data_IF_887530635347
#
_entry.id   IF_887530635347
#
_cell.length_a   1.000
_cell.length_b   1.000
_cell.length_c   1.000
_cell.angle_alpha   90.00
_cell.angle_beta   90.00
_cell.angle_gamma   90.00
#
_symmetry.space_group_name_H-M   'P 1'
#
loop_
_entity.id
_entity.type
_entity.pdbx_description
1 polymer ?
#
# COMPACT_ATOMS: atom_id res chain seq x y z
N UNK A 1 -2.66 18.22 -6.92
CA UNK A 1 -3.11 18.02 -5.53
C UNK A 1 -3.93 16.34 -6.16
N UNK A 2 -4.81 16.31 -6.91
CA UNK A 2 -5.66 15.52 -6.51
C UNK A 2 -5.20 13.98 -6.70
N UNK A 3 -3.92 13.97 -7.94
CA UNK A 3 -2.99 12.48 -7.84
C UNK A 3 -3.02 12.27 -6.95
N UNK A 4 -1.80 13.09 -5.81
CA UNK A 4 -1.36 12.73 -4.20
C UNK A 4 -2.58 12.13 -3.57
N UNK A 5 -3.82 13.02 -3.91
CA UNK A 5 -4.63 12.37 -2.60
C UNK A 5 -5.59 10.99 -3.29
N UNK A 6 -5.52 10.79 -4.60
CA UNK A 6 -6.01 9.74 -4.88
C UNK A 6 -5.33 8.72 -4.20
N UNK A 7 -3.85 8.72 -4.42
CA UNK A 7 -2.49 7.68 -4.09
C UNK A 7 -3.00 7.60 -2.75
N UNK A 8 -2.84 8.63 -2.09
CA UNK A 8 -3.01 8.54 -0.14
C UNK A 8 -4.53 8.19 0.01
N UNK A 9 -5.66 8.05 -0.34
CA UNK A 9 -6.62 7.37 -0.61
C UNK A 9 -6.63 5.70 -0.56
N UNK A 10 -5.88 5.48 -2.00
CA UNK A 10 -6.03 4.16 -2.32
C UNK A 10 -5.38 3.20 -1.60
N UNK A 11 -3.75 3.90 -1.32
CA UNK A 11 -3.11 2.98 -0.04
C UNK A 11 -3.42 3.15 0.91
N UNK A 12 -4.44 3.86 1.66
CA UNK A 12 -4.69 4.28 2.82
C UNK A 12 -5.95 2.75 3.09
N UNK A 13 -6.72 2.91 2.12
CA UNK A 13 -7.86 1.62 2.44
C UNK A 13 -6.63 0.24 1.67
N UNK A 14 -5.64 0.41 0.95
CA UNK A 14 -5.04 -0.67 0.74
C UNK A 14 -4.45 -1.59 1.80
N UNK A 15 -3.61 -0.66 2.71
CA UNK A 15 -2.73 -1.28 3.86
C UNK A 15 -4.00 -1.74 5.27
N UNK A 16 -5.14 -0.58 5.17
CA UNK A 16 -6.50 -0.95 6.30
C UNK A 16 -7.09 -2.12 6.14
N UNK A 17 -7.25 -2.78 4.69
CA UNK A 17 -7.71 -3.81 4.63
C UNK A 17 -6.77 -5.08 5.27
N UNK A 18 -5.37 -4.52 4.84
CA UNK A 18 -4.48 -5.80 5.81
C UNK A 18 -4.90 -5.70 7.61
N UNK A 19 -5.09 -4.77 8.00
CA UNK A 19 -5.50 -4.15 9.19
C UNK A 19 -7.37 -4.99 9.63
N UNK A 20 -8.27 -4.82 8.69
CA UNK A 20 -9.41 -5.55 8.66
C UNK A 20 -9.03 -6.82 8.76
N UNK A 21 -8.52 -7.53 7.84
CA UNK A 21 -8.24 -9.16 7.85
C UNK A 21 -7.88 -9.44 9.00
N UNK A 22 -6.81 -8.75 9.93
CA UNK A 22 -7.02 -9.91 11.20
C UNK A 22 -8.09 -9.84 11.94
N UNK A 23 -8.86 -8.63 12.19
CA UNK A 23 -10.30 -8.39 12.77
C UNK A 23 -11.62 -9.52 11.99
N UNK A 24 -11.38 -9.94 10.81
CA UNK A 24 -12.39 -10.59 10.23
C UNK A 24 -13.23 -11.58 10.57
N UNK A 25 -12.59 -13.00 12.03
CA UNK A 25 -13.37 -13.36 12.24
C UNK A 25 -14.48 -12.85 13.14
N UNK A 26 -13.80 -11.93 13.94
CA UNK A 26 -14.81 -11.11 14.78
C UNK A 26 -15.57 -10.03 14.04
N UNK A 27 -15.39 -9.39 13.16
CA UNK A 27 -15.92 -8.39 12.37
C UNK A 27 -17.17 -9.16 11.88
N UNK A 28 -17.30 -10.65 11.43
CA UNK A 28 -18.35 -11.76 10.96
C UNK A 28 -18.82 -12.02 12.33
N UNK A 29 -18.72 -12.21 13.69
CA UNK A 29 -19.78 -12.94 14.60
C UNK A 29 -20.71 -11.62 14.94
N UNK A 30 -20.36 -10.14 15.18
CA UNK A 30 -20.87 -8.90 15.15
C UNK A 30 -21.74 -8.27 14.25
N UNK A 31 -21.47 -8.54 13.24
CA UNK A 31 -21.86 -8.05 11.83
C UNK A 31 -21.44 -7.11 11.81
N UNK A 32 -20.30 -6.42 11.75
CA UNK A 32 -19.59 -5.58 11.26
C UNK A 32 -19.07 -5.56 10.03
N UNK A 33 -19.12 -4.61 8.73
CA UNK A 33 -18.93 -4.29 7.30
C UNK A 33 -17.79 -3.87 7.63
N UNK A 34 -16.49 -4.46 7.74
CA UNK A 34 -15.52 -3.83 7.43
C UNK A 34 -14.76 -3.90 5.70
N UNK A 35 -13.99 -3.58 5.48
CA UNK A 35 -13.31 -4.22 3.89
C UNK A 35 -12.38 -5.07 3.84
N UNK A 36 -12.38 -6.20 4.87
CA UNK A 36 -12.00 -7.87 4.64
C UNK A 36 -12.87 -8.29 4.68
N UNK A 37 -14.70 -8.35 5.26
CA UNK A 37 -15.96 -8.73 4.99
C UNK A 37 -16.45 -8.45 3.50
N UNK A 38 -15.97 -6.94 2.94
CA UNK A 38 -16.51 -6.80 1.68
C UNK A 38 -15.97 -7.27 0.65
N UNK A 39 -15.08 -7.87 0.49
CA UNK A 39 -13.78 -8.18 -0.70
C UNK A 39 -13.84 -9.30 -0.30
N UNK A 40 -13.97 -10.26 1.08
CA UNK A 40 -14.22 -11.42 0.80
C UNK A 40 -12.68 -12.37 0.17
N UNK A 41 -12.85 -13.52 -0.51
CA UNK A 41 -11.69 -14.35 -1.26
C UNK A 41 -10.86 -13.23 -2.12
N UNK A 42 -11.75 -11.98 -2.31
CA UNK A 42 -10.77 -11.22 -3.43
C UNK A 42 -9.97 -9.95 -2.68
N UNK A 43 -10.21 -9.76 -1.46
CA UNK A 43 -9.36 -9.09 -0.49
C UNK A 43 -7.71 -8.90 -0.90
N UNK A 44 -6.89 -9.73 -1.23
CA UNK A 44 -5.62 -9.73 -1.51
C UNK A 44 -5.26 -9.19 -2.89
N UNK A 45 -6.35 -9.32 -3.53
CA UNK A 45 -5.94 -9.04 -5.31
C UNK A 45 -6.65 -7.59 -5.87
N UNK A 46 -7.48 -7.42 -4.49
CA UNK A 46 -8.04 -5.75 -4.38
C UNK A 46 -6.68 -5.19 -4.00
N UNK A 47 -6.48 -5.45 -2.64
CA UNK A 47 -5.33 -4.70 -2.50
C UNK A 47 -4.00 -4.78 -2.52
N UNK A 48 -3.64 -5.25 -3.74
CA UNK A 48 -2.43 -5.26 -4.78
C UNK A 48 -3.04 -4.32 -5.98
N UNK A 49 -4.41 -4.16 -5.86
CA UNK A 49 -4.61 -3.25 -7.29
C UNK A 49 -4.69 -1.92 -6.65
N UNK A 50 -5.30 -2.11 -5.60
CA UNK A 50 -5.18 -0.70 -4.96
C UNK A 50 -4.04 0.17 -4.66
N UNK A 51 -2.96 -0.59 -4.15
CA UNK A 51 -1.57 -0.79 -4.55
C UNK A 51 -0.86 -0.07 -5.30
N UNK A 52 -1.14 -0.63 -6.47
CA UNK A 52 -0.83 -0.55 -7.71
C UNK A 52 -1.59 0.51 -8.38
N UNK A 53 -2.51 0.80 -8.47
CA UNK A 53 -2.89 2.35 -8.54
C UNK A 53 -2.50 3.36 -7.86
N UNK A 54 -2.00 3.47 -6.57
CA UNK A 54 -1.39 4.15 -6.08
C UNK A 54 0.05 4.38 -6.06
N UNK A 55 0.72 3.53 -6.38
CA UNK A 55 2.11 4.01 -7.11
C UNK A 55 2.04 4.56 -8.88
N UNK A 56 1.03 3.85 -9.49
CA UNK A 56 0.62 4.50 -10.54
C UNK A 56 0.29 5.91 -10.64
N UNK A 57 -0.45 6.34 -9.87
CA UNK A 57 -0.82 7.72 -9.09
C UNK A 57 0.30 8.69 -8.65
N UNK A 58 1.53 7.90 -7.93
CA UNK A 58 2.57 8.63 -7.55
C UNK A 58 3.73 8.77 -8.71
N UNK A 59 3.63 7.52 -9.78
CA UNK A 59 4.67 7.93 -10.95
C UNK A 59 3.94 8.84 -11.59
N UNK A 60 3.28 9.11 -11.52
CA UNK A 60 2.32 10.20 -12.63
C UNK A 60 2.28 11.88 -11.79
N UNK A 61 2.50 11.57 -10.53
CA UNK A 61 2.95 12.94 -9.54
C UNK A 61 4.53 13.45 -9.91
N UNK A 62 5.27 12.05 -9.85
CA UNK A 62 6.40 12.33 -10.22
C UNK A 62 6.42 12.78 -11.15
N UNK A 63 6.19 12.17 -12.41
CA UNK A 63 6.40 13.30 -13.70
C UNK A 63 6.30 14.60 -14.00
N UNK A 64 4.87 14.73 -12.59
CA UNK A 64 4.56 16.30 -13.18
C UNK A 64 5.44 17.29 -12.49
N UNK A 65 5.78 16.99 -10.80
CA UNK A 65 7.10 17.53 -10.84
C UNK A 65 8.70 17.21 -11.46
N UNK A 66 8.67 16.92 -12.24
CA UNK A 66 9.71 16.50 -12.68
C UNK A 66 11.42 15.73 -12.20
N UNK A 67 10.64 14.76 -11.55
CA UNK A 67 10.94 14.00 -10.36
C UNK A 67 12.23 13.30 -11.33
N UNK A 68 13.58 12.99 -11.01
CA UNK A 68 14.41 12.23 -11.63
C UNK A 68 14.17 10.62 -10.72
N UNK A 69 15.98 10.16 -11.12
CA UNK A 69 15.90 8.88 -10.97
C UNK A 69 15.96 7.90 -9.49
N UNK A 70 15.90 8.97 -8.38
CA UNK A 70 16.29 8.60 -7.35
C UNK A 70 14.62 8.44 -6.89
N UNK A 71 13.80 9.25 -6.71
CA UNK A 71 12.05 9.03 -6.73
C UNK A 71 12.09 7.74 -7.67
N UNK A 72 12.21 7.29 -8.75
CA UNK A 72 11.61 6.19 -9.12
C UNK A 72 12.38 5.05 -8.90
N UNK A 73 13.50 5.08 -8.01
CA UNK A 73 14.26 3.90 -7.08
C UNK A 73 13.17 3.85 -6.04
N UNK A 74 13.24 4.96 -5.27
CA UNK A 74 11.90 4.81 -4.15
C UNK A 74 10.73 4.36 -4.74
N UNK A 75 10.68 4.46 -5.62
CA UNK A 75 8.84 3.57 -6.05
C UNK A 75 9.11 2.32 -5.95
N UNK A 76 10.30 1.82 -6.89
CA UNK A 76 10.45 0.42 -6.98
C UNK A 76 10.43 0.23 -5.74
N UNK A 77 11.32 0.11 -4.51
CA UNK A 77 11.44 -0.29 -3.38
C UNK A 77 10.18 -0.28 -2.70
N UNK A 78 9.12 0.83 -3.02
CA UNK A 78 7.86 0.75 -2.28
C UNK A 78 6.96 -0.33 -3.08
N UNK A 79 7.39 -0.89 -4.24
CA UNK A 79 6.45 -1.88 -5.14
C UNK A 79 7.24 -3.02 -4.22
N UNK A 80 8.32 -3.32 -4.23
CA UNK A 80 9.21 -4.73 -3.66
C UNK A 80 8.57 -4.78 -2.34
N UNK A 81 8.37 -3.92 -1.42
CA UNK A 81 7.93 -3.94 -0.29
C UNK A 81 6.37 -4.20 -0.30
N UNK A 82 5.04 -3.86 -1.09
CA UNK A 82 3.92 -4.42 -1.64
C UNK A 82 3.83 -5.87 -1.83
N UNK A 83 4.99 -6.01 -2.93
CA UNK A 83 4.77 -7.28 -3.17
C UNK A 83 4.89 -8.41 -2.36
N UNK A 84 6.41 -7.93 -1.22
CA UNK A 84 6.73 -8.71 -0.05
C UNK A 84 5.21 -8.77 0.59
N UNK A 85 4.45 -8.11 1.26
CA UNK A 85 3.17 -7.97 2.20
C UNK A 85 2.20 -8.64 1.13
N UNK A 86 1.99 -8.91 0.13
CA UNK A 86 0.92 -9.74 -1.24
C UNK A 86 1.51 -11.21 -0.79
N UNK A 87 3.07 -11.36 -1.02
CA UNK A 87 2.91 -12.36 -0.85
C UNK A 87 2.74 -12.61 0.37
N UNK A 88 3.70 -12.73 1.82
CA UNK A 88 3.80 -13.02 3.23
C UNK A 88 2.29 -13.35 3.39
N UNK A 89 0.87 -12.56 2.88
CA UNK A 89 -0.45 -12.77 3.54
C UNK A 89 -1.15 -14.20 2.79
N UNK A 90 -0.67 -14.64 2.05
CA UNK A 90 -1.25 -15.82 1.45
C UNK A 90 -1.90 -16.49 1.66
N UNK A 91 -1.71 -17.24 3.03
CA UNK A 91 -2.25 -17.74 3.97
C UNK A 91 -3.77 -17.10 4.63
N UNK A 92 -3.68 -15.70 4.63
CA UNK A 92 -4.42 -14.93 5.40
C UNK A 92 -4.90 -15.21 6.89
N UNK A 93 -3.30 -15.28 7.09
CA UNK A 93 -2.99 -15.86 8.76
C UNK A 93 -2.88 -14.53 9.24
N UNK A 94 -3.71 -14.41 10.78
CA UNK A 94 -3.96 -12.95 11.18
C UNK A 94 -2.60 -12.33 11.71
N UNK A 95 -1.66 -13.36 12.17
CA UNK A 95 -0.44 -12.29 12.12
C UNK A 95 0.94 -11.80 11.19
N UNK A 96 0.47 -12.58 10.43
CA UNK A 96 1.11 -12.27 8.67
C UNK A 96 0.31 -11.02 8.30
N UNK A 97 -1.06 -10.88 8.13
CA UNK A 97 -1.42 -9.35 8.06
C UNK A 97 -1.21 -8.46 8.73
N UNK A 98 -1.08 -8.80 10.05
CA UNK A 98 -0.65 -7.59 11.09
C UNK A 98 0.73 -6.99 10.77
N UNK A 99 1.29 -8.31 10.37
CA UNK A 99 2.98 -7.78 10.03
C UNK A 99 3.23 -7.04 8.41
N UNK A 100 2.04 -7.36 7.91
CA UNK A 100 2.03 -6.67 6.29
C UNK A 100 1.22 -5.47 6.71
N UNK A 101 0.24 -4.98 7.65
CA UNK A 101 0.10 -4.11 7.78
C UNK A 101 0.85 -3.17 8.62
N UNK A 102 1.81 -3.71 9.63
CA UNK A 102 2.89 -2.73 10.16
C UNK A 102 3.98 -2.18 8.98
N UNK A 103 4.35 -3.57 8.45
CA UNK A 103 5.44 -3.51 7.00
C UNK A 103 4.91 -1.96 6.48
N UNK A 104 3.50 -1.68 5.87
CA UNK A 104 3.98 -0.63 4.82
C UNK A 104 4.55 0.14 5.23
N UNK A 105 4.93 0.99 6.04
CA UNK A 105 5.42 2.00 6.70
C UNK A 105 7.01 2.23 5.93
N UNK A 106 7.52 1.04 5.78
CA UNK A 106 8.86 0.80 4.94
C UNK A 106 8.56 1.37 3.62
N UNK A 107 7.51 0.96 2.76
CA UNK A 107 7.19 1.70 1.45
C UNK A 107 7.07 2.98 1.39
N UNK A 108 6.06 3.80 2.99
CA UNK A 108 6.34 5.11 3.05
C UNK A 108 7.51 6.20 2.73
N UNK A 109 8.61 5.20 3.96
CA UNK A 109 9.97 5.65 4.17
C UNK A 109 10.84 5.30 2.99
N UNK A 110 10.68 4.05 2.00
CA UNK A 110 11.21 4.37 0.89
C UNK A 110 10.89 5.55 0.09
N UNK A 111 9.85 6.00 -0.34
CA UNK A 111 8.93 7.10 -1.25
C UNK A 111 9.50 8.17 -1.00
N UNK A 112 9.62 8.43 0.42
CA UNK A 112 10.24 9.87 1.38
C UNK A 112 11.59 9.88 1.20
N UNK A 113 12.47 8.88 1.00
CA UNK A 113 13.75 8.93 1.23
C UNK A 113 14.42 8.83 -0.51
N UNK A 114 13.27 8.60 -1.41
CA UNK A 114 13.70 8.99 -3.20
C UNK A 114 13.43 10.29 -3.41
N UNK A 115 12.57 10.99 -2.80
CA UNK A 115 12.21 12.21 -2.72
C UNK A 115 13.08 12.76 -2.12
N UNK A 116 13.48 12.81 -1.11
CA UNK A 116 14.94 13.38 -0.39
C UNK A 116 15.77 13.55 -1.32
N UNK A 117 16.47 12.49 -1.75
CA UNK A 117 17.42 12.20 -2.28
C UNK A 117 17.06 12.84 -3.85
N UNK A 118 16.14 12.46 -4.79
CA UNK A 118 16.41 13.31 -5.92
C UNK A 118 16.45 15.05 -5.95
N UNK A 119 15.90 15.35 -4.16
CA UNK A 119 16.27 17.01 -4.26
C UNK A 119 17.47 17.22 -3.42
N UNK A 120 17.92 16.18 -3.15
CA UNK A 120 19.50 16.59 -2.59
C UNK A 120 20.95 16.37 -4.16
N UNK A 121 20.13 15.82 -4.88
CA UNK A 121 20.84 15.83 -6.14
C UNK A 121 20.65 16.56 -7.00
N UNK A 122 19.85 17.30 -7.32
CA UNK A 122 19.49 18.64 -8.13
C UNK A 122 20.36 19.20 -7.47
#
# INVERSE_FOLDING_TARGET
AWLLYIANLLWTVGYDTYYAMVDRDDDLKIGVKSTAVLFGDADRVIILTLQGLALGCLMLAGARFELGACFYIGLLAAAGCFAWEFWSTRERERDACFKAFLHNHWAGLAIFLGIVADYAVR
#
